data_IF_672430769125
#
_entry.id   IF_672430769125
#
_cell.length_a   1.000
_cell.length_b   1.000
_cell.length_c   1.000
_cell.angle_alpha   90.00
_cell.angle_beta   90.00
_cell.angle_gamma   90.00
#
_symmetry.space_group_name_H-M   'P 1'
#
loop_
_entity.id
_entity.type
_entity.pdbx_description
1 polymer ?
#
# COMPACT_ATOMS: atom_id res chain seq x y z
N UNK A 1 -28.50 -4.69 -9.66
CA UNK A 1 -27.48 -4.49 -10.49
C UNK A 1 -26.27 -4.47 -10.31
N UNK A 2 -25.03 -5.58 -11.26
CA UNK A 2 -24.29 -6.94 -10.59
C UNK A 2 -22.71 -5.72 -10.66
N UNK A 3 -22.50 -5.23 -9.77
CA UNK A 3 -21.30 -4.56 -9.67
C UNK A 3 -20.08 -5.02 -9.38
N UNK A 4 -20.20 -6.36 -9.25
CA UNK A 4 -19.18 -7.63 -8.75
C UNK A 4 -17.84 -7.73 -9.81
N UNK A 5 -18.23 -7.22 -10.99
CA UNK A 5 -17.21 -7.64 -11.83
C UNK A 5 -17.11 -6.47 -13.57
N UNK A 6 -17.25 -5.46 -13.48
CA UNK A 6 -17.33 -4.40 -14.11
C UNK A 6 -15.64 -4.18 -14.94
N UNK A 7 -15.31 -4.16 -15.55
CA UNK A 7 -13.57 -4.35 -16.29
C UNK A 7 -13.00 -3.02 -15.83
N UNK A 8 -13.54 -1.83 -15.40
CA UNK A 8 -12.75 -0.77 -14.58
C UNK A 8 -12.57 -1.34 -13.54
N UNK A 9 -13.44 -1.70 -12.37
CA UNK A 9 -13.01 -2.13 -11.20
C UNK A 9 -11.91 -3.32 -11.07
N UNK A 10 -12.34 -4.26 -12.03
CA UNK A 10 -10.71 -5.53 -12.10
C UNK A 10 -9.62 -4.64 -12.22
N UNK A 11 -9.20 -3.98 -13.44
CA UNK A 11 -7.88 -2.90 -13.56
C UNK A 11 -7.90 -2.18 -12.16
N UNK A 12 -8.68 -1.31 -11.62
CA UNK A 12 -8.33 -0.35 -10.66
C UNK A 12 -7.45 -1.65 -9.58
N UNK A 13 -8.27 -2.89 -9.15
CA UNK A 13 -7.88 -3.80 -8.25
C UNK A 13 -6.49 -4.93 -8.62
N UNK A 14 -6.09 -4.76 -9.96
CA UNK A 14 -4.96 -4.67 -10.19
C UNK A 14 -3.76 -4.02 -10.20
N UNK A 15 -3.69 -2.94 -11.01
CA UNK A 15 -3.21 -1.83 -11.21
C UNK A 15 -2.87 -1.41 -8.99
N UNK A 16 -3.86 -1.15 -8.44
CA UNK A 16 -3.61 -1.32 -6.68
C UNK A 16 -1.99 -2.09 -6.37
N UNK A 17 -3.10 -3.46 -6.94
CA UNK A 17 -2.38 -4.57 -6.14
C UNK A 17 -0.97 -4.26 -6.43
N UNK A 18 -0.51 -4.30 -7.46
CA UNK A 18 0.50 -4.19 -7.96
C UNK A 18 1.76 -3.14 -7.52
N UNK A 19 0.80 -1.82 -6.94
CA UNK A 19 1.64 -0.44 -6.69
C UNK A 19 1.62 -1.02 -5.29
N UNK A 20 0.86 -1.72 -4.31
CA UNK A 20 1.31 -2.06 -3.07
C UNK A 20 2.44 -3.15 -2.92
N UNK A 21 2.54 -4.60 -3.78
CA UNK A 21 3.67 -4.97 -3.89
C UNK A 21 5.19 -4.19 -3.96
N UNK A 22 4.92 -3.26 -5.12
CA UNK A 22 6.23 -2.61 -5.36
C UNK A 22 7.02 -1.60 -4.05
N UNK A 23 5.97 -1.11 -3.69
CA UNK A 23 5.81 -0.47 -2.50
C UNK A 23 6.78 -0.93 -0.76
N UNK A 24 5.79 -2.11 -0.56
CA UNK A 24 6.42 -3.17 0.30
C UNK A 24 7.41 -3.83 0.14
N UNK A 25 8.08 -3.67 -1.39
CA UNK A 25 9.12 -4.77 -1.76
C UNK A 25 10.51 -3.46 -1.48
N UNK A 26 10.00 -1.99 -2.01
CA UNK A 26 11.34 -0.97 -2.10
C UNK A 26 11.19 -0.73 -0.51
N UNK A 27 10.49 -0.74 0.23
CA UNK A 27 10.73 -0.41 1.68
C UNK A 27 11.45 -1.51 2.64
N UNK A 28 11.28 -3.09 2.07
CA UNK A 28 11.97 -4.12 2.45
C UNK A 28 13.41 -3.64 2.34
N UNK A 29 13.67 -3.28 0.48
CA UNK A 29 15.05 -3.44 0.26
C UNK A 29 15.66 -2.04 1.16
N UNK A 30 14.87 -1.24 1.12
CA UNK A 30 15.49 0.12 2.22
C UNK A 30 15.58 -0.59 3.37
N UNK A 31 15.06 -1.08 4.67
CA UNK A 31 15.26 -1.27 5.27
C UNK A 31 16.98 -2.55 5.57
N UNK A 32 16.71 -3.34 4.85
CA UNK A 32 18.00 -4.19 4.59
C UNK A 32 19.06 -3.54 4.05
N UNK A 33 19.36 -2.41 3.29
CA UNK A 33 20.10 -1.56 3.18
C UNK A 33 21.07 -0.84 4.25
N UNK A 34 20.00 -0.35 5.33
CA UNK A 34 20.05 0.36 6.13
C UNK A 34 20.45 -0.24 7.33
N UNK A 35 20.20 -1.79 7.57
CA UNK A 35 20.76 -3.19 8.11
C UNK A 35 22.59 -3.38 7.87
N UNK A 36 22.70 -3.25 6.93
CA UNK A 36 24.07 -4.10 5.99
C UNK A 36 24.99 -2.59 6.17
N UNK A 37 24.67 -1.15 5.77
CA UNK A 37 24.88 -0.05 5.75
C UNK A 37 24.83 0.54 7.25
N UNK A 38 25.77 0.77 8.11
CA UNK A 38 24.93 1.50 9.77
C UNK A 38 25.43 2.73 9.44
N UNK A 39 23.75 3.17 8.82
CA UNK A 39 23.86 4.69 8.29
C UNK A 39 23.44 5.72 8.87
N UNK A 40 24.25 6.88 8.33
CA UNK A 40 24.35 8.16 9.71
C UNK A 40 22.27 8.59 9.58
N UNK A 41 22.24 9.38 10.88
CA UNK A 41 20.98 9.81 11.40
C UNK A 41 20.11 10.52 10.38
N UNK A 42 20.97 10.65 9.64
CA UNK A 42 19.60 11.72 8.01
C UNK A 42 19.02 10.18 7.22
N UNK A 43 19.98 9.34 7.16
CA UNK A 43 18.89 8.34 6.57
C UNK A 43 18.39 7.33 6.86
N UNK A 44 18.32 7.67 8.85
CA UNK A 44 17.05 6.97 9.55
C UNK A 44 15.82 7.75 9.12
N UNK A 45 16.01 9.53 9.10
CA UNK A 45 14.58 10.18 8.92
C UNK A 45 13.99 9.72 7.20
N UNK A 46 14.55 9.87 6.76
CA UNK A 46 13.99 9.03 5.32
C UNK A 46 12.99 7.88 5.29
N UNK A 47 13.64 7.05 5.61
CA UNK A 47 13.14 5.71 6.21
C UNK A 47 11.84 6.13 7.49
N UNK A 48 11.68 6.40 8.39
CA UNK A 48 10.73 7.03 8.95
C UNK A 48 9.68 7.59 8.12
N UNK A 49 9.95 8.85 7.48
CA UNK A 49 8.98 9.55 6.16
C UNK A 49 8.29 8.26 5.14
N UNK A 50 9.17 7.11 5.14
CA UNK A 50 8.96 5.99 3.90
C UNK A 50 7.94 5.18 4.67
N UNK A 51 7.92 5.26 6.11
CA UNK A 51 6.86 3.99 6.86
C UNK A 51 5.94 4.79 7.21
N UNK A 52 6.18 5.91 7.54
CA UNK A 52 4.96 6.34 7.53
C UNK A 52 4.01 6.59 6.48
N UNK A 53 4.39 6.70 4.98
CA UNK A 53 3.68 7.00 3.76
C UNK A 53 3.36 5.10 3.62
N UNK A 54 3.69 4.43 3.81
CA UNK A 54 3.65 2.79 3.61
C UNK A 54 2.03 2.51 4.50
N UNK A 55 2.51 2.80 5.54
CA UNK A 55 1.52 2.91 7.02
C UNK A 55 0.27 3.76 6.29
N UNK A 56 0.30 5.22 5.70
CA UNK A 56 -0.81 5.42 5.32
C UNK A 56 -1.34 5.32 3.85
N UNK A 57 -0.49 4.73 3.01
CA UNK A 57 -1.53 3.97 2.24
C UNK A 57 -1.74 2.46 2.48
N UNK A 58 -1.47 1.95 3.87
CA UNK A 58 -2.12 0.72 3.94
C UNK A 58 -3.66 0.79 4.77
N UNK A 59 -3.84 2.44 5.27
CA UNK A 59 -5.29 2.61 6.21
C UNK A 59 -5.82 3.51 4.96
N UNK A 60 -5.75 3.71 3.29
CA UNK A 60 -6.39 4.12 2.83
C UNK A 60 -6.75 2.52 2.01
N UNK A 61 -6.14 1.72 2.30
CA UNK A 61 -6.40 0.31 1.83
C UNK A 61 -7.90 0.09 2.64
N UNK A 62 -7.23 -0.12 3.63
CA UNK A 62 -8.21 -0.71 5.06
C UNK A 62 -9.84 0.48 4.19
N UNK A 63 -9.53 1.40 4.20
CA UNK A 63 -10.67 2.45 4.07
C UNK A 63 -11.93 1.92 2.73
N UNK A 64 -10.70 1.49 1.73
CA UNK A 64 -11.36 0.88 0.48
C UNK A 64 -12.01 -0.26 0.78
N UNK A 65 -11.36 -0.91 1.89
CA UNK A 65 -11.95 -2.45 1.74
C UNK A 65 -13.36 -2.03 2.04
N UNK A 66 -13.30 -1.28 3.63
CA UNK A 66 -14.78 -0.86 4.64
C UNK A 66 -15.58 -0.77 3.26
N UNK A 67 -15.22 0.22 2.52
CA UNK A 67 -16.58 0.85 1.45
C UNK A 67 -16.63 -0.03 0.77
N UNK A 68 -16.11 -0.63 0.20
CA UNK A 68 -16.49 -1.82 -0.62
C UNK A 68 -17.43 -3.36 0.40
N UNK A 69 -17.00 -3.50 1.47
CA UNK A 69 -17.79 -4.33 1.60
C UNK A 69 -19.21 -3.91 2.31
N UNK A 70 -18.95 -2.51 3.08
CA UNK A 70 -20.32 -2.01 3.26
C UNK A 70 -21.04 -1.63 1.71
N UNK A 71 -20.71 -1.56 0.62
CA UNK A 71 -21.76 -1.04 -0.28
C UNK A 71 -22.05 -2.49 -0.75
N UNK A 72 -21.35 -4.05 -0.71
CA UNK A 72 -21.87 -4.74 -0.99
C UNK A 72 -22.88 -5.86 0.27
N UNK A 73 -22.66 -5.33 1.28
CA UNK A 73 -23.72 -5.72 2.79
C UNK A 73 -25.21 -4.76 2.29
N UNK A 74 -25.08 -3.61 1.53
CA UNK A 74 -26.86 -2.80 1.79
C UNK A 74 -26.73 -3.20 0.00
N UNK A 75 -26.37 -4.26 -0.62
CA UNK A 75 -27.02 -4.37 -1.79
C UNK A 75 -27.54 -6.15 -1.92
#
# INVERSE_FOLDING_TARGET
MNTGFTPGNMVFAITFLFFTMLFQTTTMLFIIYMIKNDTSKKIRIILYIFLTLDIFIFLSLLYMAYIVTTALKYY
#
